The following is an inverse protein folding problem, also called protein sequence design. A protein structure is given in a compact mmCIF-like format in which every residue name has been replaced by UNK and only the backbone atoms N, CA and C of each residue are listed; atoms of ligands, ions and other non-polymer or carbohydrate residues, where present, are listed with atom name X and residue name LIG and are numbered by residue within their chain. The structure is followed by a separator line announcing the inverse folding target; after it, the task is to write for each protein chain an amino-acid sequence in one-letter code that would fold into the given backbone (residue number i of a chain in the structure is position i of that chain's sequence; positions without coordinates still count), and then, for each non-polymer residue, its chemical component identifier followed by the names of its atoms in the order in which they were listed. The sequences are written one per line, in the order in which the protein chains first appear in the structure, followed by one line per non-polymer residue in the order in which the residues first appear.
data_IF_412759203376
#
_entry.id   IF_412759203376
#
_cell.length_a   1.000
_cell.length_b   1.000
_cell.length_c   1.000
_cell.angle_alpha   90.00
_cell.angle_beta   90.00
_cell.angle_gamma   90.00
#
_symmetry.space_group_name_H-M   'P 1'
#
loop_
_entity.id
_entity.type
_entity.pdbx_description
1 polymer ?
#
# COMPACT_ATOMS: atom_id res chain seq x y z
N UNK A 1 62.72 23.96 -56.72
CA UNK A 1 62.26 22.45 -56.42
C UNK A 1 60.59 22.50 -56.52
N UNK A 2 60.00 21.39 -56.39
CA UNK A 2 60.70 19.77 -57.29
C UNK A 2 61.26 19.15 -56.16
N UNK A 3 60.63 17.69 -56.14
CA UNK A 3 60.14 17.04 -56.26
C UNK A 3 59.08 16.10 -55.23
N UNK A 4 57.92 15.16 -55.30
CA UNK A 4 58.11 13.79 -54.78
C UNK A 4 59.05 12.52 -54.76
N UNK A 5 58.73 11.54 -53.86
CA UNK A 5 58.42 10.25 -54.51
C UNK A 5 57.95 9.34 -53.48
N UNK A 6 56.97 8.95 -53.54
CA UNK A 6 56.71 7.17 -52.96
C UNK A 6 57.30 6.40 -53.38
N UNK A 7 57.52 5.26 -52.64
CA UNK A 7 57.20 3.51 -53.17
C UNK A 7 56.82 2.79 -51.68
N UNK A 8 56.52 1.16 -51.77
CA UNK A 8 55.92 0.19 -51.28
C UNK A 8 57.60 -0.28 -50.75
N UNK A 9 57.51 -1.11 -49.92
CA UNK A 9 57.60 -2.84 -49.81
C UNK A 9 58.03 -3.25 -48.03
N UNK A 10 57.12 -4.20 -47.26
CA UNK A 10 56.70 -5.90 -47.07
C UNK A 10 58.04 -6.62 -47.27
N UNK A 11 57.76 -7.63 -46.34
CA UNK A 11 57.97 -8.71 -46.13
C UNK A 11 59.29 -9.06 -44.91
N UNK A 12 59.06 -9.83 -44.29
CA UNK A 12 59.60 -11.24 -43.26
C UNK A 12 61.02 -10.56 -42.55
N UNK A 13 60.83 -10.97 -40.87
CA UNK A 13 62.05 -11.97 -40.25
C UNK A 13 60.90 -12.14 -39.40
N UNK A 14 60.59 -13.52 -39.44
CA UNK A 14 61.54 -14.63 -38.45
C UNK A 14 62.03 -14.77 -37.12
N UNK A 15 60.92 -16.07 -36.46
CA UNK A 15 61.15 -16.16 -34.88
C UNK A 15 62.40 -16.39 -34.21
N UNK A 16 62.75 -15.73 -33.05
CA UNK A 16 63.64 -15.87 -31.88
C UNK A 16 62.70 -15.47 -30.73
N UNK A 17 62.28 -16.83 -30.18
CA UNK A 17 61.95 -16.90 -28.49
C UNK A 17 62.90 -16.90 -27.82
N UNK A 18 63.09 -16.48 -26.93
CA UNK A 18 63.78 -16.92 -25.47
C UNK A 18 63.07 -17.35 -24.57
N UNK A 19 63.19 -19.04 -24.32
CA UNK A 19 62.07 -19.53 -23.36
C UNK A 19 62.50 -18.68 -21.60
N UNK A 20 61.69 -18.58 -21.18
CA UNK A 20 61.76 -18.96 -19.93
C UNK A 20 60.73 -19.53 -18.92
N UNK A 21 61.07 -20.99 -18.70
CA UNK A 21 60.66 -21.77 -17.80
C UNK A 21 60.28 -21.42 -16.48
N UNK A 22 59.32 -20.44 -15.56
CA UNK A 22 58.88 -20.73 -14.29
C UNK A 22 58.25 -22.23 -14.25
N UNK A 23 58.23 -23.27 -13.71
CA UNK A 23 57.38 -24.31 -13.26
C UNK A 23 56.69 -23.65 -12.23
N UNK A 24 55.26 -23.12 -12.34
CA UNK A 24 54.28 -23.18 -10.87
C UNK A 24 53.21 -24.41 -11.07
N UNK A 25 54.16 -25.70 -11.30
CA UNK A 25 52.85 -26.58 -10.99
C UNK A 25 52.54 -26.66 -9.61
N UNK A 26 50.96 -26.46 -9.51
CA UNK A 26 50.33 -26.45 -8.20
C UNK A 26 49.03 -25.49 -8.66
N UNK A 27 49.10 -24.55 -9.17
CA UNK A 27 47.80 -23.54 -9.01
C UNK A 27 46.81 -24.00 -9.73
N UNK A 28 46.08 -24.49 -8.95
CA UNK A 28 44.33 -25.01 -9.43
C UNK A 28 43.96 -23.08 -8.78
N UNK A 29 43.69 -22.39 -10.36
CA UNK A 29 43.14 -21.61 -10.44
C UNK A 29 41.65 -21.69 -9.97
N UNK A 30 41.45 -21.59 -8.70
CA UNK A 30 40.10 -21.87 -8.85
C UNK A 30 39.01 -20.12 -9.12
N UNK A 31 38.66 -20.58 -10.81
CA UNK A 31 38.03 -19.28 -11.25
C UNK A 31 36.80 -19.52 -10.29
N UNK A 32 36.79 -18.39 -9.10
CA UNK A 32 35.40 -18.17 -8.44
C UNK A 32 34.32 -17.74 -9.37
N UNK A 33 33.71 -19.33 -9.08
CA UNK A 33 32.09 -19.39 -10.50
C UNK A 33 31.49 -17.92 -9.54
N UNK A 34 31.45 -17.05 -10.07
CA UNK A 34 30.33 -15.79 -9.93
C UNK A 34 29.48 -16.52 -11.07
N UNK A 35 27.99 -16.83 -10.11
CA UNK A 35 27.15 -16.89 -10.86
C UNK A 35 26.62 -15.95 -12.60
N UNK A 36 26.61 -16.26 -12.88
CA UNK A 36 25.90 -15.70 -14.06
C UNK A 36 24.94 -14.51 -13.31
N UNK A 37 25.05 -13.55 -13.44
CA UNK A 37 24.18 -12.38 -12.50
C UNK A 37 23.02 -12.74 -13.92
N UNK A 38 21.73 -12.76 -13.13
CA UNK A 38 20.56 -13.11 -14.11
C UNK A 38 20.09 -11.48 -13.87
N UNK A 39 20.11 -10.65 -14.96
CA UNK A 39 19.52 -8.90 -14.75
C UNK A 39 18.16 -9.13 -14.08
N UNK A 40 18.10 -8.38 -13.49
CA UNK A 40 16.63 -7.82 -12.89
C UNK A 40 15.96 -8.01 -13.68
N UNK A 41 14.75 -8.78 -13.19
CA UNK A 41 13.30 -9.38 -14.18
C UNK A 41 12.29 -7.61 -14.44
N UNK A 42 12.30 -7.26 -15.92
CA UNK A 42 11.96 -6.74 -15.96
C UNK A 42 9.88 -7.00 -16.25
N UNK A 43 9.35 -5.89 -15.46
CA UNK A 43 7.73 -6.06 -15.27
C UNK A 43 7.61 -5.67 -16.57
N UNK A 44 7.30 -6.30 -17.59
CA UNK A 44 6.81 -5.81 -19.21
C UNK A 44 6.27 -7.25 -19.90
N UNK A 45 4.78 -6.95 -20.05
CA UNK A 45 4.16 -8.07 -20.75
C UNK A 45 3.97 -7.40 -22.18
N UNK A 46 4.03 -8.16 -23.42
CA UNK A 46 3.05 -7.07 -24.41
C UNK A 46 2.85 -8.62 -25.66
N UNK A 47 1.80 -8.76 -25.48
CA UNK A 47 0.89 -9.53 -27.12
C UNK A 47 0.78 -8.37 -28.10
N UNK A 48 0.83 -9.03 -29.29
CA UNK A 48 0.91 -8.13 -30.39
C UNK A 48 1.31 -6.65 -30.66
N UNK A 49 2.39 -6.57 -30.00
CA UNK A 49 2.93 -4.88 -29.65
C UNK A 49 2.56 -4.64 -28.47
N UNK A 50 1.25 -4.56 -27.83
CA UNK A 50 0.50 -3.72 -27.33
C UNK A 50 0.53 -4.48 -25.68
N UNK A 51 0.60 -3.53 -24.79
CA UNK A 51 0.79 -4.09 -23.22
C UNK A 51 -0.85 -4.51 -23.03
N UNK A 52 -0.44 -5.80 -22.03
CA UNK A 52 -1.61 -5.92 -21.12
C UNK A 52 -2.04 -6.15 -19.87
N UNK A 53 -0.85 -4.77 -19.33
CA UNK A 53 -1.21 -4.04 -17.66
C UNK A 53 -1.93 -2.83 -17.99
N UNK A 54 -3.06 -2.97 -17.30
CA UNK A 54 -4.35 -2.09 -17.42
C UNK A 54 -4.39 -1.46 -15.45
N UNK A 55 -3.76 -0.22 -16.09
CA UNK A 55 -3.35 0.62 -14.76
C UNK A 55 -5.19 1.80 -15.00
N UNK A 56 -5.74 1.73 -15.93
CA UNK A 56 -6.82 2.49 -15.75
C UNK A 56 -7.75 2.13 -15.28
N UNK A 57 -8.39 0.91 -15.15
CA UNK A 57 -9.34 0.18 -14.08
C UNK A 57 -8.94 0.94 -12.71
N UNK A 58 -7.18 0.99 -12.39
CA UNK A 58 -7.01 1.52 -10.96
C UNK A 58 -7.31 2.70 -10.16
N UNK A 59 -7.06 3.31 -11.77
CA UNK A 59 -7.33 5.13 -12.07
C UNK A 59 -9.19 5.44 -11.41
N UNK A 60 -9.92 4.93 -12.18
CA UNK A 60 -11.34 4.88 -12.13
C UNK A 60 -11.86 4.72 -10.78
N UNK A 61 -11.18 3.83 -9.62
CA UNK A 61 -11.92 3.85 -8.50
C UNK A 61 -10.89 5.08 -7.80
N UNK A 62 -9.47 5.22 -7.91
CA UNK A 62 -8.93 6.55 -7.24
C UNK A 62 -9.12 7.49 -7.66
N UNK A 63 -9.79 8.13 -8.46
CA UNK A 63 -9.93 9.33 -8.92
C UNK A 63 -11.18 9.94 -8.15
N UNK A 64 -12.43 9.16 -8.03
CA UNK A 64 -13.52 9.74 -6.97
C UNK A 64 -13.55 9.40 -5.45
N UNK A 65 -12.30 8.86 -5.34
CA UNK A 65 -11.75 7.95 -3.86
C UNK A 65 -11.28 9.66 -3.23
N UNK A 66 -9.85 9.70 -4.02
CA UNK A 66 -9.23 11.38 -3.98
C UNK A 66 -9.97 12.20 -4.16
N UNK A 67 -11.01 12.08 -4.48
CA UNK A 67 -11.98 13.15 -4.22
C UNK A 67 -12.68 13.25 -3.42
N UNK A 68 -13.36 12.61 -2.98
CA UNK A 68 -14.12 12.24 -1.63
C UNK A 68 -13.39 12.89 -0.76
N UNK A 69 -12.10 12.70 -0.35
CA UNK A 69 -10.97 12.64 0.58
C UNK A 69 -11.12 14.07 0.82
N UNK A 70 -10.15 14.90 -0.51
CA UNK A 70 -9.58 15.71 -0.71
C UNK A 70 -10.58 16.62 -0.34
N UNK A 71 -11.90 16.81 -0.97
CA UNK A 71 -12.62 18.12 -1.55
C UNK A 71 -13.76 17.57 -0.22
N UNK A 72 -13.94 17.05 0.34
CA UNK A 72 -15.03 16.62 1.38
C UNK A 72 -14.61 16.33 2.78
N UNK A 73 -14.06 15.47 2.53
CA UNK A 73 -13.72 14.77 4.02
C UNK A 73 -12.93 16.00 4.82
N UNK A 74 -11.62 16.01 4.56
CA UNK A 74 -10.35 16.24 4.79
C UNK A 74 -10.21 17.65 5.30
N UNK A 75 -11.72 18.51 4.80
CA UNK A 75 -11.83 19.75 4.54
C UNK A 75 -13.36 19.79 5.07
N UNK A 76 -13.79 19.05 5.86
CA UNK A 76 -14.97 19.03 6.23
C UNK A 76 -16.45 19.63 5.39
N UNK A 77 -16.39 19.93 4.25
CA UNK A 77 -17.48 20.35 3.05
C UNK A 77 -18.75 20.20 2.70
N UNK A 78 -19.55 19.30 3.39
CA UNK A 78 -20.43 18.39 3.72
C UNK A 78 -21.70 19.41 4.34
N UNK A 79 -21.84 20.62 4.04
CA UNK A 79 -22.70 21.86 4.70
C UNK A 79 -23.88 21.62 4.34
N UNK A 80 -24.21 20.94 3.01
CA UNK A 80 -25.55 20.53 2.98
C UNK A 80 -25.80 19.14 1.89
N UNK A 81 -27.21 18.76 1.99
CA UNK A 81 -27.63 17.45 1.40
C UNK A 81 -27.43 17.36 0.26
N UNK A 82 -27.47 18.78 -0.59
CA UNK A 82 -26.72 18.10 -2.01
C UNK A 82 -24.88 18.03 -2.25
N UNK A 83 -24.95 18.48 -1.35
CA UNK A 83 -23.01 17.69 -0.99
C UNK A 83 -23.06 16.33 -0.08
N UNK A 84 -23.53 16.71 0.43
CA UNK A 84 -24.13 14.65 1.16
C UNK A 84 -24.73 13.63 -0.57
N UNK A 85 -25.17 13.96 -0.92
CA UNK A 85 -25.49 13.74 -2.28
C UNK A 85 -24.40 13.15 -3.35
N UNK A 86 -24.02 14.12 -3.43
CA UNK A 86 -22.54 14.47 -4.28
C UNK A 86 -21.70 12.81 -4.10
N UNK A 87 -21.56 13.14 -2.35
CA UNK A 87 -20.56 12.49 -1.94
C UNK A 87 -20.82 10.64 -2.10
N UNK A 88 -22.08 11.07 -1.83
CA UNK A 88 -22.42 9.19 -2.08
C UNK A 88 -22.39 8.92 -3.29
N UNK A 89 -22.99 9.67 -4.04
CA UNK A 89 -22.73 9.32 -5.49
C UNK A 89 -21.44 9.08 -6.21
N UNK A 90 -20.52 9.74 -5.93
CA UNK A 90 -18.84 9.46 -6.15
C UNK A 90 -19.12 7.85 -5.81
N UNK A 91 -19.23 7.86 -4.55
CA UNK A 91 -18.67 6.18 -3.68
C UNK A 91 -19.50 5.37 -3.96
N UNK A 92 -21.11 5.56 -4.65
CA UNK A 92 -22.02 4.81 -5.18
C UNK A 92 -21.60 4.13 -6.44
N UNK A 93 -21.31 5.35 -7.82
CA UNK A 93 -21.50 5.02 -9.05
C UNK A 93 -20.13 5.32 -9.36
N UNK A 94 -19.15 5.89 -8.81
CA UNK A 94 -17.91 6.20 -9.05
C UNK A 94 -18.19 7.77 -10.66
N UNK A 95 -17.29 7.85 -11.27
CA UNK A 95 -17.38 8.71 -12.22
C UNK A 95 -17.53 8.14 -13.75
N UNK A 96 -16.87 6.98 -14.03
CA UNK A 96 -16.91 6.12 -15.31
C UNK A 96 -17.37 5.06 -14.98
N UNK A 97 -18.32 4.39 -14.53
CA UNK A 97 -18.38 2.77 -14.51
C UNK A 97 -18.30 1.95 -13.80
N UNK A 98 -17.02 2.19 -13.34
CA UNK A 98 -16.73 1.19 -12.06
C UNK A 98 -16.96 2.08 -10.94
N UNK A 99 -17.43 1.17 -9.62
CA UNK A 99 -17.66 1.88 -8.40
C UNK A 99 -17.07 1.78 -7.07
N UNK A 100 -16.88 2.53 -6.53
CA UNK A 100 -16.11 2.46 -5.19
C UNK A 100 -16.83 1.30 -4.44
N UNK A 101 -18.12 1.76 -4.39
CA UNK A 101 -18.83 0.83 -3.16
C UNK A 101 -18.88 -0.27 -4.06
N UNK A 102 -18.78 -1.40 -4.65
CA UNK A 102 -19.14 -2.46 -5.59
C UNK A 102 -17.70 -3.08 -5.21
N UNK A 103 -17.01 -2.19 -5.20
CA UNK A 103 -15.12 -2.83 -5.56
C UNK A 103 -14.95 -2.86 -3.68
N UNK A 104 -15.00 -2.20 -2.65
CA UNK A 104 -14.92 -2.31 -1.13
C UNK A 104 -15.26 -3.16 -0.81
N UNK A 105 -13.93 -3.96 -0.22
CA UNK A 105 -14.12 -5.15 0.52
C UNK A 105 -14.63 -6.35 -0.46
N UNK A 106 -14.65 -6.15 -1.50
CA UNK A 106 -15.37 -7.34 -2.66
C UNK A 106 -14.90 -8.78 -1.83
N UNK A 107 -13.86 -8.91 -1.78
CA UNK A 107 -13.10 -10.60 -1.80
C UNK A 107 -13.86 -11.40 -0.82
N UNK A 108 -13.76 -12.36 -1.30
CA UNK A 108 -15.19 -13.52 -0.93
C UNK A 108 -14.53 -13.57 0.77
N UNK A 109 -13.33 -13.41 1.44
CA UNK A 109 -12.30 -13.41 2.81
C UNK A 109 -13.32 -12.29 3.92
N UNK A 110 -13.84 -11.25 2.55
CA UNK A 110 -14.70 -9.75 3.82
C UNK A 110 -16.12 -9.77 3.29
N UNK A 111 -16.84 -10.64 2.41
CA UNK A 111 -17.98 -10.72 2.33
C UNK A 111 -19.15 -10.81 3.53
N UNK A 112 -18.11 -11.58 4.74
CA UNK A 112 -19.45 -11.54 5.56
C UNK A 112 -19.50 -9.95 7.16
N UNK A 113 -18.21 -9.22 6.77
CA UNK A 113 -18.09 -7.99 7.50
C UNK A 113 -17.94 -6.88 6.56
N UNK A 114 -18.66 -7.02 5.06
CA UNK A 114 -18.22 -5.81 4.10
C UNK A 114 -19.52 -5.15 4.02
N UNK A 115 -20.74 -5.98 4.70
CA UNK A 115 -21.76 -4.51 4.89
C UNK A 115 -21.27 -3.60 6.13
N UNK A 116 -20.82 -4.10 7.29
CA UNK A 116 -19.86 -3.49 8.22
C UNK A 116 -19.39 -2.30 7.92
N UNK A 117 -18.25 -2.37 6.78
CA UNK A 117 -16.77 -1.94 6.21
C UNK A 117 -17.56 -0.50 5.55
N UNK A 118 -19.40 -1.65 4.84
CA UNK A 118 -19.64 0.14 4.11
C UNK A 118 -20.48 0.72 4.97
N UNK A 119 -21.26 0.34 6.20
CA UNK A 119 -21.73 0.96 7.17
C UNK A 119 -20.63 2.24 8.00
N UNK A 120 -19.43 1.76 8.33
CA UNK A 120 -17.92 2.56 8.55
C UNK A 120 -18.31 3.95 7.32
N UNK A 121 -17.90 3.70 6.69
CA UNK A 121 -17.94 4.61 5.62
C UNK A 121 -19.06 5.24 5.66
N UNK A 122 -20.25 5.24 5.54
CA UNK A 122 -21.52 5.85 5.52
C UNK A 122 -21.48 6.39 7.20
N UNK A 123 -21.19 5.97 8.63
CA UNK A 123 -20.76 7.07 8.89
C UNK A 123 -19.70 8.08 9.58
N UNK A 124 -18.67 7.49 8.40
CA UNK A 124 -17.35 9.23 8.52
C UNK A 124 -18.07 9.80 7.72
N UNK A 125 -18.97 9.94 6.48
CA UNK A 125 -19.55 10.50 5.90
C UNK A 125 -20.70 11.58 6.87
N UNK A 126 -21.76 11.10 7.67
CA UNK A 126 -22.20 11.96 8.35
C UNK A 126 -21.90 12.32 9.47
N UNK A 127 -20.62 11.47 10.16
CA UNK A 127 -19.50 12.48 10.94
C UNK A 127 -19.00 13.70 10.53
N UNK A 128 -18.73 13.44 9.13
CA UNK A 128 -18.12 14.64 8.71
C UNK A 128 -19.16 15.87 8.21
N UNK A 129 -20.51 15.47 7.66
CA UNK A 129 -21.61 15.89 7.39
C UNK A 129 -22.15 16.95 8.71
N UNK A 130 -21.88 16.04 10.28
CA UNK A 130 -21.91 17.28 11.47
C UNK A 130 -20.74 18.14 11.66
N UNK A 131 -19.56 17.91 11.45
CA UNK A 131 -18.67 18.86 11.59
C UNK A 131 -18.52 20.03 10.29
N UNK A 132 -19.33 19.58 8.98
CA UNK A 132 -19.27 20.58 8.53
C UNK A 132 -20.34 21.27 8.97
N UNK A 133 -21.01 21.05 9.43
CA UNK A 133 -22.19 21.93 10.07
C UNK A 133 -24.42 21.62 8.99
N UNK A 134 -24.04 20.40 8.86
CA UNK A 134 -25.04 20.30 8.19
C UNK A 134 -25.60 19.81 8.96
N UNK A 135 -27.47 20.67 8.24
CA UNK A 135 -28.69 21.16 9.19
C UNK A 135 -28.38 22.06 10.32
N UNK A 136 -27.36 22.91 10.35
CA UNK A 136 -27.30 24.13 11.21
C UNK A 136 -27.81 25.38 9.90
N UNK A 137 -28.12 26.38 10.68
CA UNK A 137 -29.08 27.46 9.89
C UNK A 137 -27.48 28.34 9.50
N UNK A 138 -26.72 28.05 9.75
CA UNK A 138 -25.27 28.74 9.02
C UNK A 138 -24.26 27.76 9.07
N UNK A 139 -23.93 26.82 8.45
CA UNK A 139 -23.16 25.27 8.61
C UNK A 139 -21.79 26.30 8.55
N UNK A 140 -21.20 26.84 7.70
CA UNK A 140 -20.11 27.67 7.99
C UNK A 140 -19.46 28.83 8.83
N UNK A 141 -20.43 29.20 9.38
CA UNK A 141 -20.09 29.77 10.83
C UNK A 141 -19.95 28.65 12.04
N UNK A 142 -20.84 27.67 11.89
CA UNK A 142 -20.72 26.50 12.93
C UNK A 142 -19.78 25.74 12.96
N UNK A 143 -18.98 25.34 12.20
CA UNK A 143 -18.12 24.40 11.86
C UNK A 143 -16.71 25.54 12.05
N UNK A 144 -16.36 26.63 12.17
CA UNK A 144 -15.27 28.06 12.38
C UNK A 144 -15.06 27.74 14.19
N UNK A 145 -15.18 26.54 14.80
CA UNK A 145 -14.30 26.69 16.04
C UNK A 145 -13.29 25.29 15.91
N UNK A 146 -12.47 25.71 17.20
CA UNK A 146 -11.15 24.31 17.27
C UNK A 146 -11.65 23.12 17.77
N UNK A 147 -11.55 22.03 17.32
CA UNK A 147 -11.61 20.73 18.52
C UNK A 147 -11.30 20.81 19.67
N UNK A 148 -12.23 20.06 20.07
CA UNK A 148 -11.46 20.15 21.90
C UNK A 148 -12.29 18.67 22.39
N UNK A 149 -11.68 18.15 23.66
CA UNK A 149 -12.59 17.31 24.83
C UNK A 149 -13.50 17.31 24.17
N UNK A 150 -14.47 16.08 23.82
CA UNK A 150 -16.12 16.25 23.78
C UNK A 150 -16.51 17.07 22.90
N UNK A 151 -16.05 17.65 21.78
CA UNK A 151 -16.83 18.38 20.78
C UNK A 151 -15.97 18.56 19.75
N UNK A 152 -16.27 17.89 18.43
CA UNK A 152 -15.10 17.73 17.38
C UNK A 152 -15.58 19.19 16.55
N UNK A 153 -14.26 19.77 16.01
CA UNK A 153 -14.30 20.88 15.16
C UNK A 153 -12.63 20.75 14.29
N UNK A 154 -12.12 21.70 13.86
CA UNK A 154 -10.96 21.82 13.18
C UNK A 154 -9.78 21.90 14.09
N UNK A 155 -9.07 21.03 13.19
CA UNK A 155 -7.39 20.98 13.51
C UNK A 155 -6.56 21.69 12.71
N UNK A 156 -5.74 22.70 13.04
CA UNK A 156 -4.68 23.21 12.37
C UNK A 156 -4.84 24.73 13.02
N UNK A 157 -3.82 25.59 12.44
CA UNK A 157 -3.79 26.76 12.69
C UNK A 157 -5.25 27.49 12.31
N UNK A 158 -5.90 28.07 11.41
CA UNK A 158 -6.89 28.71 10.79
C UNK A 158 -7.68 27.89 10.16
N UNK A 159 -9.16 28.05 10.17
CA UNK A 159 -9.87 27.57 8.84
C UNK A 159 -9.78 28.15 7.71
N UNK A 160 -8.97 27.43 6.55
CA UNK A 160 -8.80 27.52 5.12
C UNK A 160 -7.35 27.47 4.83
N UNK A 161 -6.43 26.85 5.61
CA UNK A 161 -5.34 26.56 5.77
C UNK A 161 -5.06 25.47 4.75
N UNK A 162 -4.12 25.10 4.22
CA UNK A 162 -3.66 24.19 3.29
C UNK A 162 -4.03 23.07 3.74
N UNK A 163 -3.64 22.28 4.88
CA UNK A 163 -3.50 21.52 6.19
C UNK A 163 -4.45 20.85 6.90
N UNK A 164 -5.71 21.50 7.04
CA UNK A 164 -6.65 21.74 7.79
C UNK A 164 -7.72 20.03 8.05
N UNK A 165 -8.08 19.61 9.04
CA UNK A 165 -8.47 18.51 9.30
C UNK A 165 -9.76 18.81 10.06
N UNK A 166 -10.51 17.97 10.24
CA UNK A 166 -11.89 17.82 11.33
C UNK A 166 -11.36 16.77 11.79
N UNK A 167 -11.53 16.93 13.33
CA UNK A 167 -11.98 15.99 14.30
C UNK A 167 -13.28 15.75 15.16
N UNK A 168 -13.78 14.63 14.82
CA UNK A 168 -14.53 13.90 16.40
C UNK A 168 -14.68 14.44 17.64
N UNK A 169 -15.61 14.20 18.55
CA UNK A 169 -15.66 14.46 20.20
C UNK A 169 -14.66 13.67 20.57
N UNK A 170 -13.80 13.07 20.18
CA UNK A 170 -13.06 11.70 20.44
C UNK A 170 -11.12 12.39 20.04
N UNK A 171 -11.62 13.36 18.79
CA UNK A 171 -9.83 13.58 18.18
C UNK A 171 -10.05 12.80 17.34
N UNK A 172 -10.85 12.13 16.65
CA UNK A 172 -10.43 11.08 15.85
C UNK A 172 -10.96 12.02 14.23
N UNK A 173 -10.02 12.25 13.55
CA UNK A 173 -10.15 12.76 12.24
C UNK A 173 -10.44 11.88 11.09
N UNK A 174 -11.59 11.20 11.18
CA UNK A 174 -12.97 10.28 10.43
C UNK A 174 -12.22 10.10 8.83
N UNK A 175 -11.55 11.56 8.74
CA UNK A 175 -10.82 11.15 7.07
C UNK A 175 -9.74 10.51 6.57
N UNK A 176 -8.93 10.22 7.80
CA UNK A 176 -7.36 9.54 7.57
C UNK A 176 -8.34 7.85 8.48
N UNK A 177 -9.24 7.80 8.72
CA UNK A 177 -9.81 6.59 8.94
C UNK A 177 -10.63 6.33 7.31
N UNK A 178 -11.23 7.05 6.80
CA UNK A 178 -11.71 6.73 5.14
C UNK A 178 -10.59 6.95 4.25
N UNK A 179 -9.29 7.11 4.56
CA UNK A 179 -8.13 6.51 3.92
C UNK A 179 -7.94 5.53 4.39
N UNK A 180 -7.69 4.64 5.84
CA UNK A 180 -7.36 3.70 6.21
C UNK A 180 -8.20 2.44 5.21
N UNK A 181 -9.67 2.74 5.11
CA UNK A 181 -10.72 1.95 4.46
C UNK A 181 -10.32 1.56 3.41
N UNK A 182 -10.45 2.91 2.66
CA UNK A 182 -9.73 3.01 0.73
C UNK A 182 -8.73 1.71 0.26
N UNK A 183 -7.87 2.55 0.98
CA UNK A 183 -5.97 1.91 1.28
C UNK A 183 -6.38 0.22 1.55
N UNK A 184 -6.69 -0.13 2.64
CA UNK A 184 -7.38 -1.77 3.06
C UNK A 184 -8.31 -1.88 1.92
N UNK A 185 -9.18 -2.24 1.90
CA UNK A 185 -10.46 -2.60 1.84
C UNK A 185 -10.81 -2.57 -0.06
N UNK A 186 -9.89 -1.05 -0.39
CA UNK A 186 -9.94 -1.59 -2.11
C UNK A 186 -8.21 -1.97 -2.67
N UNK A 187 -7.73 -1.32 -2.16
CA UNK A 187 -6.12 -1.66 -2.98
C UNK A 187 -5.36 -2.89 -2.21
N UNK A 188 -5.57 -2.90 -1.20
CA UNK A 188 -4.70 -4.09 -0.21
C UNK A 188 -5.90 -5.62 -0.59
N UNK A 189 -6.44 -5.37 -0.60
CA UNK A 189 -7.87 -6.37 -0.74
C UNK A 189 -7.96 -7.25 -2.37
N UNK A 190 -7.64 -5.89 -3.37
CA UNK A 190 -7.65 -6.41 -4.83
C UNK A 190 -6.14 -6.93 -4.65
N UNK A 191 -5.46 -6.22 -4.31
CA UNK A 191 -3.87 -6.91 -4.61
C UNK A 191 -3.91 -8.46 -4.01
N UNK A 192 -4.26 -8.66 -2.73
CA UNK A 192 -3.99 -9.62 -1.95
C UNK A 192 -5.14 -10.72 -2.12
N UNK A 193 -6.10 -10.39 -1.81
CA UNK A 193 -7.84 -11.01 -1.76
C UNK A 193 -8.25 -11.72 -3.09
N UNK A 194 -8.63 -10.50 -3.79
CA UNK A 194 -8.92 -11.03 -5.40
C UNK A 194 -7.89 -11.39 -6.26
N UNK A 195 -6.69 -10.70 -6.45
CA UNK A 195 -6.18 -10.68 -7.62
C UNK A 195 -4.78 -12.00 -7.72
N UNK A 196 -4.36 -12.25 -6.20
CA UNK A 196 -3.29 -12.86 -5.83
C UNK A 196 -4.23 -13.79 -5.05
N UNK A 197 -5.29 -14.18 -5.20
CA UNK A 197 -6.35 -15.38 -4.52
C UNK A 197 -5.64 -17.28 -4.93
N UNK A 198 -4.58 -17.56 -4.16
CA UNK A 198 -4.60 -18.88 -4.95
C UNK A 198 -5.56 -20.07 -5.53
N UNK A 199 -6.56 -19.49 -5.42
CA UNK A 199 -7.99 -20.25 -5.84
C UNK A 199 -7.47 -20.07 -7.78
N UNK A 200 -7.22 -18.93 -7.68
CA UNK A 200 -7.36 -18.75 -9.48
C UNK A 200 -6.52 -19.28 -9.70
N UNK A 201 -4.81 -19.37 -9.27
CA UNK A 201 -4.17 -20.06 -9.87
C UNK A 201 -4.04 -21.96 -9.54
N UNK A 202 -5.00 -22.19 -9.11
CA UNK A 202 -5.12 -23.43 -8.84
C UNK A 202 -6.26 -23.89 -9.85
N UNK A 203 -7.62 -22.96 -10.17
CA UNK A 203 -8.52 -23.22 -11.03
C UNK A 203 -8.21 -23.94 -12.18
N UNK A 204 -8.95 -25.14 -12.57
CA UNK A 204 -8.26 -26.14 -14.07
C UNK A 204 -9.05 -25.71 -15.15
N UNK A 205 -10.05 -24.92 -15.12
CA UNK A 205 -10.82 -24.09 -16.08
C UNK A 205 -9.73 -23.13 -16.62
N UNK A 206 -9.39 -22.11 -15.66
CA UNK A 206 -8.53 -20.36 -15.87
C UNK A 206 -7.35 -21.20 -16.40
N UNK A 207 -5.92 -22.45 -15.38
CA UNK A 207 -5.00 -22.71 -16.27
C UNK A 207 -5.20 -22.83 -17.96
N UNK A 208 -6.30 -23.98 -18.27
CA UNK A 208 -6.52 -24.40 -19.52
C UNK A 208 -6.98 -23.70 -19.89
N UNK A 209 -7.87 -22.56 -19.95
CA UNK A 209 -7.52 -21.10 -20.91
C UNK A 209 -6.59 -20.68 -21.06
N UNK A 210 -5.88 -20.47 -20.11
CA UNK A 210 -4.87 -19.80 -20.22
C UNK A 210 -3.63 -20.43 -21.22
N UNK A 211 -3.36 -21.67 -21.15
CA UNK A 211 -2.68 -22.11 -21.87
C UNK A 211 -2.92 -22.28 -23.42
N UNK A 212 -4.51 -22.55 -23.96
CA UNK A 212 -4.87 -22.46 -24.49
C UNK A 212 -4.87 -21.55 -25.35
N UNK A 213 -4.36 -20.18 -24.33
CA UNK A 213 -4.50 -18.28 -25.08
C UNK A 213 -5.68 -18.41 -25.26
N UNK A 214 -7.10 -18.31 -24.87
CA UNK A 214 -8.16 -18.11 -24.57
C UNK A 214 -8.15 -16.81 -24.24
N UNK A 215 -8.37 -15.67 -25.07
CA UNK A 215 -8.31 -14.35 -25.03
C UNK A 215 -9.99 -14.24 -24.42
N UNK A 216 -10.08 -12.80 -23.74
CA UNK A 216 -11.19 -12.03 -23.03
C UNK A 216 -11.73 -11.41 -24.47
N UNK A 217 -13.14 -11.31 -24.94
CA UNK A 217 -13.41 -10.42 -25.76
C UNK A 217 -12.99 -8.83 -25.99
N UNK A 218 -12.02 -8.99 -27.13
CA UNK A 218 -11.51 -7.46 -27.14
C UNK A 218 -10.56 -7.12 -26.61
N UNK A 219 -9.67 -8.02 -25.56
CA UNK A 219 -8.47 -7.91 -25.06
C UNK A 219 -7.24 -9.05 -25.42
N UNK A 220 -6.18 -8.18 -25.35
CA UNK A 220 -4.83 -9.27 -25.87
C UNK A 220 -4.14 -10.10 -24.65
N UNK A 221 -5.09 -10.41 -23.55
CA UNK A 221 -4.50 -11.66 -22.53
C UNK A 221 -5.82 -12.45 -21.84
N UNK A 222 -5.45 -12.96 -21.26
CA UNK A 222 -6.14 -14.33 -20.66
C UNK A 222 -6.78 -13.42 -19.62
N UNK A 223 -7.89 -14.55 -19.47
CA UNK A 223 -8.35 -13.83 -17.33
C UNK A 223 -7.33 -14.36 -16.40
N UNK A 224 -6.91 -15.57 -16.40
CA UNK A 224 -5.33 -15.73 -15.28
C UNK A 224 -4.38 -14.50 -15.62
N UNK A 225 -3.55 -14.13 -16.66
CA UNK A 225 -3.09 -13.26 -17.21
C UNK A 225 -3.21 -11.52 -16.61
N UNK A 226 -4.74 -11.57 -16.88
CA UNK A 226 -5.29 -10.26 -16.37
C UNK A 226 -4.97 -9.90 -14.74
N UNK A 227 -5.59 -10.89 -13.97
CA UNK A 227 -5.10 -10.92 -12.43
C UNK A 227 -4.16 -10.81 -12.39
N UNK A 228 -2.82 -11.44 -12.75
CA UNK A 228 -2.14 -11.34 -11.90
C UNK A 228 -1.44 -9.53 -12.95
N UNK A 229 -1.44 -9.35 -13.55
CA UNK A 229 -0.96 -7.82 -14.09
C UNK A 229 -2.22 -6.44 -13.70
N UNK A 230 -3.48 -6.95 -12.92
CA UNK A 230 -4.32 -6.09 -11.77
C UNK A 230 -3.82 -5.54 -10.73
N UNK A 231 -3.26 -6.55 -10.34
CA UNK A 231 -2.55 -6.96 -9.00
C UNK A 231 -1.74 -5.90 -8.89
N UNK A 232 -0.54 -5.94 -10.03
CA UNK A 232 0.58 -5.12 -10.44
C UNK A 232 -0.09 -3.61 -10.43
N UNK A 233 -1.45 -3.80 -10.92
CA UNK A 233 -1.55 -2.11 -11.32
C UNK A 233 -1.78 -1.75 -10.08
N UNK A 234 -2.74 -2.18 -9.10
CA UNK A 234 -2.89 -1.84 -7.92
C UNK A 234 -2.23 -1.67 -6.89
N UNK A 235 -0.93 -2.03 -6.85
CA UNK A 235 0.69 -2.32 -6.10
C UNK A 235 0.86 -0.92 -6.38
N UNK A 236 0.86 -0.66 -7.89
CA UNK A 236 1.41 1.11 -7.90
C UNK A 236 1.13 1.68 -7.22
N UNK A 237 -0.01 2.43 -6.94
CA UNK A 237 -0.70 3.34 -5.64
C UNK A 237 -0.46 2.87 -4.40
N UNK A 238 -0.03 1.66 -4.11
CA UNK A 238 0.66 0.98 -2.48
C UNK A 238 1.49 1.63 -2.62
N UNK A 239 2.55 1.38 -3.83
CA UNK A 239 3.91 2.06 -3.85
C UNK A 239 4.67 2.93 -3.10
N UNK A 240 3.89 4.17 -2.72
CA UNK A 240 4.41 5.18 -1.52
C UNK A 240 4.29 4.78 -0.41
N UNK A 241 3.41 3.71 0.23
CA UNK A 241 3.62 2.88 1.45
C UNK A 241 4.99 1.53 1.57
N UNK A 242 5.34 1.42 0.16
CA UNK A 242 6.26 0.36 0.31
C UNK A 242 7.93 1.60 0.60
N UNK A 243 7.66 2.46 -0.53
CA UNK A 243 8.94 3.11 -0.81
C UNK A 243 9.47 3.93 0.51
N UNK A 244 8.22 5.03 1.14
CA UNK A 244 8.66 5.87 2.38
C UNK A 244 9.64 5.64 3.32
N UNK A 245 11.25 5.22 3.13
CA UNK A 245 11.99 4.53 3.63
C UNK A 245 12.89 4.62 4.63
N UNK A 246 12.81 5.19 5.57
CA UNK A 246 13.81 5.37 6.05
C UNK A 246 13.68 4.59 7.49
N UNK A 247 13.17 3.19 7.72
CA UNK A 247 12.85 2.19 8.26
C UNK A 247 13.79 0.83 7.69
N UNK A 248 14.53 0.59 8.42
CA UNK A 248 15.49 -0.43 7.97
C UNK A 248 14.98 -1.83 7.76
N UNK A 249 13.67 -2.42 8.40
CA UNK A 249 13.16 -3.57 8.13
C UNK A 249 12.08 -3.99 6.68
N UNK A 250 12.34 -1.92 6.19
CA UNK A 250 11.60 -2.25 4.74
C UNK A 250 12.61 -1.94 3.77
N UNK A 251 13.97 -1.80 3.90
CA UNK A 251 15.03 -1.39 2.82
C UNK A 251 14.36 -2.50 1.42
N UNK A 252 14.83 -3.36 1.58
CA UNK A 252 14.44 -4.28 0.48
C UNK A 252 13.25 -4.72 0.17
N UNK A 253 11.71 -3.94 0.54
CA UNK A 253 10.47 -4.80 0.35
C UNK A 253 10.28 -4.29 -0.90
N UNK A 254 10.67 -2.87 -0.95
CA UNK A 254 10.21 -2.56 -2.74
C UNK A 254 10.73 -3.69 -4.08
N UNK A 255 12.16 -4.11 -3.76
CA UNK A 255 12.66 -4.71 -4.62
C UNK A 255 12.47 -6.43 -4.88
N UNK A 256 11.96 -7.10 -3.22
CA UNK A 256 11.46 -7.77 -3.57
C UNK A 256 10.09 -8.08 -3.62
N UNK A 257 9.06 -6.81 -3.00
CA UNK A 257 7.98 -7.33 -4.18
C UNK A 257 7.81 -7.08 -5.61
N UNK A 258 8.52 -6.08 -6.39
CA UNK A 258 8.74 -6.14 -7.84
C UNK A 258 9.76 -7.45 -8.04
N UNK A 259 10.48 -7.52 -7.97
CA UNK A 259 11.41 -9.00 -8.29
C UNK A 259 9.74 -10.58 -8.09
N UNK A 260 9.41 -10.74 -7.18
CA UNK A 260 8.30 -11.38 -7.19
C UNK A 260 7.23 -11.13 -8.19
N UNK A 261 7.07 -10.01 -8.75
CA UNK A 261 5.81 -9.53 -9.45
C UNK A 261 6.31 -9.94 -10.89
N UNK A 262 7.23 -9.71 -11.06
CA UNK A 262 8.22 -9.66 -12.64
C UNK A 262 8.73 -11.38 -12.81
N UNK A 263 9.23 -12.14 -11.87
CA UNK A 263 9.20 -13.28 -11.50
C UNK A 263 7.57 -14.52 -12.08
N UNK A 264 7.05 -14.05 -11.36
CA UNK A 264 5.67 -14.54 -11.09
C UNK A 264 4.89 -14.53 -13.02
N UNK A 265 4.94 -13.50 -13.37
CA UNK A 265 4.37 -12.87 -14.71
C UNK A 265 5.25 -13.37 -15.71
N UNK A 266 6.39 -13.74 -15.44
CA UNK A 266 7.50 -14.68 -16.29
C UNK A 266 7.23 -16.25 -16.49
N UNK A 267 6.70 -16.98 -14.87
CA UNK A 267 6.80 -18.34 -14.54
C UNK A 267 5.06 -18.49 -15.31
N UNK A 268 4.16 -17.02 -15.11
CA UNK A 268 3.04 -17.29 -15.71
C UNK A 268 3.07 -17.69 -17.55
N UNK A 269 3.60 -16.66 -18.22
CA UNK A 269 3.60 -16.77 -19.38
C UNK A 269 4.84 -18.31 -20.15
N UNK A 270 5.34 -18.92 -19.06
CA UNK A 270 6.11 -20.23 -19.19
C UNK A 270 5.39 -21.12 -18.60
N UNK A 271 3.53 -21.03 -18.19
CA UNK A 271 3.00 -22.06 -17.31
C UNK A 271 3.40 -22.70 -16.41
N UNK A 272 4.44 -22.08 -15.69
CA UNK A 272 5.18 -22.72 -14.45
C UNK A 272 4.51 -22.85 -13.21
N UNK A 273 2.96 -22.86 -13.43
CA UNK A 273 2.05 -22.20 -12.25
C UNK A 273 2.92 -21.92 -10.74
N UNK A 274 3.65 -23.11 -10.44
CA UNK A 274 4.10 -23.98 -9.10
C UNK A 274 4.73 -22.48 -8.48
N UNK A 275 5.47 -21.99 -9.99
CA UNK A 275 6.78 -20.69 -9.56
C UNK A 275 5.73 -19.59 -9.15
N UNK A 276 5.00 -19.06 -9.56
CA UNK A 276 3.59 -18.66 -10.45
C UNK A 276 3.23 -18.29 -8.52
N UNK A 277 2.90 -19.32 -8.16
CA UNK A 277 2.48 -19.68 -6.19
C UNK A 277 3.53 -19.19 -5.50
N UNK A 278 4.85 -19.60 -5.65
CA UNK A 278 5.91 -19.03 -4.83
C UNK A 278 5.95 -17.56 -4.68
N UNK A 279 6.11 -16.64 -5.78
CA UNK A 279 5.95 -15.58 -6.19
C UNK A 279 4.52 -15.19 -5.80
N UNK A 280 3.53 -15.38 -5.58
CA UNK A 280 1.98 -15.30 -5.15
C UNK A 280 2.72 -15.09 -3.10
N UNK A 281 2.94 -16.35 -2.72
CA UNK A 281 3.49 -15.90 -1.52
C UNK A 281 4.13 -14.98 -0.56
N UNK A 282 5.62 -14.80 -1.63
CA UNK A 282 6.43 -13.95 -1.68
C UNK A 282 5.77 -12.42 -1.50
N UNK A 283 5.05 -12.14 -2.58
CA UNK A 283 4.21 -10.89 -2.25
C UNK A 283 3.39 -10.55 -0.99
N UNK A 284 2.60 -11.53 -1.31
CA UNK A 284 1.80 -11.46 0.09
C UNK A 284 2.12 -11.32 1.88
N UNK A 285 3.21 -11.81 2.30
CA UNK A 285 3.99 -12.12 3.03
C UNK A 285 4.66 -10.45 3.58
N UNK A 286 5.33 -10.08 2.07
CA UNK A 286 6.03 -8.72 2.17
C UNK A 286 5.39 -7.59 2.21
N UNK A 287 4.38 -7.57 1.91
CA UNK A 287 3.36 -6.79 1.51
C UNK A 287 2.64 -6.61 2.56
N UNK A 288 1.86 -7.77 3.50
CA UNK A 288 1.74 -7.35 4.52
C UNK A 288 2.37 -7.16 5.76
N UNK A 289 3.62 -7.33 5.69
CA UNK A 289 4.75 -6.61 6.89
C UNK A 289 4.81 -5.53 6.35
N UNK A 290 4.36 -4.76 5.37
CA UNK A 290 4.66 -3.63 5.03
C UNK A 290 3.87 -2.57 5.90
N UNK A 291 2.31 -3.36 5.44
CA UNK A 291 1.45 -2.52 6.30
C UNK A 291 1.74 -2.84 7.79
N UNK A 292 2.03 -3.70 8.11
CA UNK A 292 1.72 -3.81 9.71
C UNK A 292 3.07 -2.83 10.08
N UNK A 293 4.44 -2.83 9.64
CA UNK A 293 5.23 -1.70 9.80
C UNK A 293 4.56 -0.72 9.66
N UNK A 294 4.09 0.03 8.77
CA UNK A 294 3.60 1.08 8.52
C UNK A 294 2.33 1.00 10.03
N UNK A 295 1.37 0.39 10.38
CA UNK A 295 0.39 0.75 11.14
C UNK A 295 1.07 1.08 12.87
N UNK A 296 1.75 0.34 12.81
CA UNK A 296 3.15 0.79 14.08
C UNK A 296 3.80 1.52 14.01
N UNK A 297 4.49 2.29 13.05
CA UNK A 297 5.35 2.96 12.87
C UNK A 297 4.17 4.39 13.01
N UNK A 298 3.42 4.75 12.31
CA UNK A 298 2.43 5.69 12.59
C UNK A 298 1.97 5.83 13.77
N UNK A 299 1.91 4.84 14.79
CA UNK A 299 1.55 4.75 16.29
C UNK A 299 2.62 5.56 17.13
N UNK A 300 4.07 5.06 16.62
CA UNK A 300 5.57 5.82 17.60
C UNK A 300 6.23 6.00 16.87
N UNK A 301 5.84 6.97 15.83
CA UNK A 301 7.28 7.68 15.20
C UNK A 301 7.66 8.64 15.75
N UNK A 302 8.21 9.04 15.81
CA UNK A 302 9.31 10.22 16.33
C UNK A 302 8.05 11.49 15.98
N UNK A 303 7.65 11.61 14.79
CA UNK A 303 6.88 12.52 14.46
C UNK A 303 5.24 12.70 15.33
N UNK A 304 5.21 11.60 15.26
CA UNK A 304 3.67 11.09 16.25
C UNK A 304 3.91 11.71 17.50
N UNK A 305 5.53 11.21 18.23
CA UNK A 305 5.35 11.45 19.45
C UNK A 305 5.74 12.93 19.66
N UNK A 306 6.65 13.35 18.79
CA UNK A 306 7.01 14.93 19.07
C UNK A 306 5.87 15.90 18.91
N UNK A 307 4.73 15.41 18.32
CA UNK A 307 3.95 16.31 17.85
C UNK A 307 2.94 15.81 19.39
N UNK A 308 2.56 15.00 19.80
CA UNK A 308 1.80 14.55 20.92
C UNK A 308 2.53 15.25 22.08
N UNK A 309 3.72 15.58 22.39
CA UNK A 309 4.50 15.87 23.15
C UNK A 309 4.35 17.60 23.81
N UNK A 310 4.43 18.08 22.03
CA UNK A 310 4.54 19.70 21.99
C UNK A 310 2.73 19.75 22.18
N UNK A 311 1.72 19.56 21.40
CA UNK A 311 0.60 19.96 21.29
C UNK A 311 -0.56 18.88 20.30
N UNK A 312 -1.33 18.39 21.57
CA UNK A 312 -2.27 16.59 21.40
C UNK A 312 -3.40 17.43 19.91
N UNK A 313 -3.05 18.67 19.94
CA UNK A 313 -3.79 19.24 18.25
C UNK A 313 -3.01 18.80 17.26
N UNK A 314 -1.54 19.30 17.28
CA UNK A 314 -1.21 18.91 16.35
C UNK A 314 -1.04 16.79 15.75
N UNK A 315 -1.11 16.20 17.25
CA UNK A 315 -0.99 14.80 16.66
C UNK A 315 -2.26 14.12 16.59
N UNK A 316 -3.44 14.81 15.98
CA UNK A 316 -4.10 14.23 16.28
C UNK A 316 -4.52 13.66 14.82
N UNK A 317 -3.87 14.33 13.79
CA UNK A 317 -3.85 13.53 12.34
C UNK A 317 -3.17 12.40 12.37
N UNK A 318 -1.86 12.52 12.99
CA UNK A 318 -1.39 11.43 12.66
C UNK A 318 -1.71 10.10 13.41
N UNK A 319 -1.99 10.31 14.57
CA UNK A 319 -2.88 9.85 15.08
C UNK A 319 -4.01 8.65 14.91
N UNK A 320 -4.99 9.60 14.14
CA UNK A 320 -6.00 9.27 13.26
C UNK A 320 -5.52 8.23 11.95
N UNK A 321 -4.31 8.75 10.90
CA UNK A 321 -3.65 8.01 10.25
C UNK A 321 -2.94 6.70 10.46
N UNK A 322 -2.72 6.47 11.61
CA UNK A 322 -2.20 5.23 12.64
C UNK A 322 -3.79 4.29 12.52
N UNK A 323 -4.59 4.88 13.09
CA UNK A 323 -6.49 4.72 13.11
C UNK A 323 -6.21 3.93 11.93
N UNK A 324 -6.30 5.02 10.77
CA UNK A 324 -6.83 4.44 9.38
C UNK A 324 -5.29 2.96 9.12
N UNK A 325 -4.47 3.08 8.99
CA UNK A 325 -3.43 2.26 8.94
C UNK A 325 -4.09 0.55 9.52
N UNK A 326 -4.04 0.87 11.09
CA UNK A 326 -5.06 -0.51 12.11
C UNK A 326 -6.00 -0.84 11.61
N UNK A 327 -7.04 -0.17 10.60
CA UNK A 327 -8.08 -0.83 10.03
C UNK A 327 -8.10 -1.20 8.88
N UNK A 328 -6.57 -0.91 8.08
CA UNK A 328 -6.60 -1.57 6.88
C UNK A 328 -5.87 -2.97 7.16
N UNK A 329 -5.20 -3.75 8.50
CA UNK A 329 -4.56 -4.83 8.58
C UNK A 329 -5.62 -5.88 8.50
N UNK A 330 -6.97 -5.67 8.47
CA UNK A 330 -7.79 -6.81 8.47
C UNK A 330 -7.71 -7.16 6.63
N UNK A 331 -7.31 -6.52 5.90
CA UNK A 331 -7.34 -7.52 4.46
C UNK A 331 -5.63 -7.80 4.26
N UNK A 332 -4.70 -7.80 5.14
CA UNK A 332 -3.41 -8.50 5.06
C UNK A 332 -3.85 -9.83 5.49
N UNK A 333 -3.21 -10.60 4.89
CA UNK A 333 -3.24 -12.39 4.54
C UNK A 333 -1.59 -12.90 5.45
N UNK A 334 -1.55 -13.76 6.12
CA UNK A 334 -0.57 -15.05 6.44
C UNK A 334 -0.04 -15.82 5.06
N UNK A 335 0.98 -16.51 5.01
CA UNK A 335 1.05 -17.54 3.92
C UNK A 335 0.26 -18.19 3.47
N UNK A 336 -0.38 -18.78 4.38
CA UNK A 336 -1.82 -19.85 4.70
C UNK A 336 -2.84 -19.02 3.90
N UNK A 337 -2.78 -18.01 3.70
CA UNK A 337 -4.21 -17.20 2.55
C UNK A 337 -5.25 -16.95 3.77
N UNK A 338 -4.93 -16.87 4.54
CA UNK A 338 -6.06 -16.73 6.09
C UNK A 338 -5.52 -14.75 6.42
N UNK A 339 -6.24 -14.41 6.80
CA UNK A 339 -6.16 -12.95 7.22
C UNK A 339 -5.75 -12.87 8.58
N UNK A 340 -4.55 -11.82 8.82
CA UNK A 340 -4.02 -11.71 10.23
C UNK A 340 -4.87 -11.00 11.53
N UNK A 341 -5.90 -10.49 10.73
CA UNK A 341 -6.72 -9.86 11.56
C UNK A 341 -7.87 -10.02 11.10
N UNK A 342 -8.74 -10.07 12.23
CA UNK A 342 -10.42 -9.51 11.98
C UNK A 342 -11.13 -8.26 11.61
N UNK A 343 -12.24 -8.00 11.24
CA UNK A 343 -12.79 -6.63 11.53
C UNK A 343 -12.52 -6.16 12.41
N UNK A 344 -13.27 -7.10 13.67
CA UNK A 344 -13.46 -7.32 15.05
C UNK A 344 -12.22 -6.30 15.99
N UNK A 345 -11.02 -7.32 15.74
CA UNK A 345 -9.44 -7.24 16.52
C UNK A 345 -9.00 -6.06 15.65
N UNK A 346 -9.03 -5.14 14.30
CA UNK A 346 -9.11 -4.08 14.00
C UNK A 346 -9.57 -2.90 15.06
N UNK A 347 -10.87 -3.32 14.92
CA UNK A 347 -11.84 -2.00 15.32
C UNK A 347 -11.57 -2.31 17.24
N UNK A 348 -10.67 -3.27 18.04
CA UNK A 348 -10.79 -3.36 19.30
C UNK A 348 -9.61 -2.39 19.35
N UNK A 349 -8.37 -2.28 18.18
CA UNK A 349 -7.28 -1.76 19.03
C UNK A 349 -7.63 -0.03 18.59
N UNK A 350 -8.46 0.28 17.77
CA UNK A 350 -8.98 1.52 17.51
C UNK A 350 -9.82 1.93 18.62
N UNK A 351 -11.06 1.19 18.79
CA UNK A 351 -11.36 1.77 20.33
C UNK A 351 -10.82 1.51 21.36
N UNK A 352 -9.29 0.76 21.29
CA UNK A 352 -8.63 1.08 22.62
C UNK A 352 -8.28 2.49 22.70
N UNK A 353 -7.29 2.89 21.39
CA UNK A 353 -6.79 4.19 21.44
C UNK A 353 -8.14 5.32 21.11
N UNK A 354 -9.20 5.15 21.05
CA UNK A 354 -10.15 6.13 21.30
C UNK A 354 -11.25 6.01 22.22
N UNK A 355 -10.70 5.02 23.57
CA UNK A 355 -11.15 5.11 24.54
C UNK A 355 -11.43 6.63 25.72
N UNK A 356 -12.56 6.06 26.81
CA UNK A 356 -12.81 7.23 27.26
C UNK A 356 -12.56 9.06 26.62
N UNK A 357 -11.96 10.00 26.74
CA UNK A 357 -11.36 10.90 26.15
C UNK A 357 -10.90 10.93 25.25
N UNK A 358 -10.63 9.54 24.44
CA UNK A 358 -10.17 9.50 22.98
C UNK A 358 -8.88 10.07 22.81
N UNK A 359 -8.45 10.51 21.96
CA UNK A 359 -6.94 10.72 21.21
C UNK A 359 -6.55 11.52 21.81
N UNK A 360 -7.52 12.78 22.62
CA UNK A 360 -6.75 14.21 23.54
C UNK A 360 -6.19 13.08 25.18
N UNK A 361 -6.05 12.37 25.11
CA UNK A 361 -5.59 11.55 26.24
C UNK A 361 -4.18 11.06 26.43
N UNK A 362 -3.19 12.46 26.49
CA UNK A 362 -2.21 12.64 26.31
C UNK A 362 -1.09 11.73 27.40
N UNK A 363 -2.05 11.12 28.26
CA UNK A 363 -1.29 10.67 29.84
C UNK A 363 -1.16 8.70 29.29
N UNK A 364 -2.39 8.52 28.70
CA UNK A 364 -2.59 7.24 28.28
C UNK A 364 -1.80 7.17 27.54
N UNK A 365 -1.78 7.63 26.10
CA UNK A 365 -1.16 7.22 24.62
C UNK A 365 0.05 7.41 24.88
N UNK A 366 0.72 8.25 25.76
CA UNK A 366 2.13 8.05 25.74
C UNK A 366 2.63 7.23 27.12
N UNK A 367 1.20 6.13 27.66
CA UNK A 367 1.95 5.38 28.14
C UNK A 367 2.89 4.35 27.59
N UNK A 368 3.08 3.31 29.00
CA UNK A 368 4.34 2.14 28.35
C UNK A 368 3.50 0.89 27.34
N UNK A 369 4.33 -0.08 27.19
CA UNK A 369 3.82 -1.36 26.81
C UNK A 369 2.95 -1.63 27.65
N UNK A 370 2.57 -1.90 28.56
CA UNK A 370 1.90 -2.54 29.45
C UNK A 370 1.09 -2.08 29.81
N UNK A 371 0.23 -0.56 29.57
CA UNK A 371 -0.84 0.55 29.72
C UNK A 371 -1.42 0.28 28.41
N UNK A 372 -2.81 -0.31 28.89
CA UNK A 372 -3.68 -0.22 27.81
C UNK A 372 -4.44 0.71 27.10
N UNK A 373 -4.47 0.22 25.66
CA UNK A 373 -4.73 1.87 24.70
C UNK A 373 -3.25 2.97 24.80
N UNK A 374 -2.50 2.36 25.40
CA UNK A 374 -0.99 3.65 24.87
C UNK A 374 -0.71 3.04 23.74
N UNK A 375 -0.20 3.88 22.50
CA UNK A 375 0.35 3.94 21.15
C UNK A 375 1.62 2.62 20.88
N UNK A 376 2.55 2.78 22.38
CA UNK A 376 3.00 1.03 22.32
C UNK A 376 2.52 -0.14 22.98
N UNK A 377 1.29 -0.24 23.68
CA UNK A 377 0.80 -1.49 23.51
C UNK A 377 -0.02 -2.03 22.70
N UNK A 378 -0.60 -0.88 21.97
CA UNK A 378 -1.58 -1.63 20.45
C UNK A 378 -0.45 -1.70 19.09
N UNK A 379 0.55 -0.71 19.29
CA UNK A 379 1.72 -0.93 18.34
C UNK A 379 2.37 -2.54 18.89
N UNK A 380 2.76 -2.55 19.97
CA UNK A 380 3.17 -3.91 20.64
C UNK A 380 2.12 -5.42 20.06
N UNK A 381 0.80 -5.21 20.33
CA UNK A 381 -0.31 -5.65 20.05
C UNK A 381 -0.45 -6.71 18.59
N UNK A 382 -0.29 -5.26 17.91
CA UNK A 382 0.07 -5.90 16.15
C UNK A 382 1.46 -6.54 15.84
N UNK A 383 2.54 -5.49 16.78
CA UNK A 383 3.79 -6.39 16.08
C UNK A 383 3.60 -8.04 16.53
N UNK A 384 3.36 -8.25 16.94
CA UNK A 384 3.19 -10.08 17.92
C UNK A 384 2.66 -10.43 16.89
N UNK A 385 1.41 -10.42 15.91
CA UNK A 385 0.84 -10.88 14.93
C UNK A 385 1.78 -10.98 13.75
N UNK A 386 2.44 -10.23 13.63
CA UNK A 386 3.28 -10.13 12.90
C UNK A 386 4.48 -10.65 12.47
N UNK A 387 5.00 -11.12 14.05
CA UNK A 387 6.18 -11.45 14.09
C UNK A 387 7.44 -10.31 14.58
N UNK A 388 6.66 -8.78 14.65
CA UNK A 388 7.28 -8.07 15.07
C UNK A 388 7.84 -7.40 16.32
N UNK A 389 8.94 -6.43 16.51
CA UNK A 389 8.73 -5.55 17.59
C UNK A 389 9.04 -4.01 17.54
N UNK A 390 8.71 -3.31 18.73
CA UNK A 390 8.94 -1.75 18.47
C UNK A 390 10.66 -1.61 18.51
N UNK A 391 11.40 -2.47 18.18
CA UNK A 391 13.04 -2.34 18.26
C UNK A 391 12.77 -2.07 16.64
N UNK A 392 12.32 -2.94 15.89
CA UNK A 392 12.44 -3.25 14.46
C UNK A 392 11.97 -1.97 13.36
N UNK A 393 10.91 -1.66 14.29
CA UNK A 393 10.61 -0.43 13.34
C UNK A 393 11.25 1.00 13.88
N UNK A 394 12.01 1.05 14.17
CA UNK A 394 13.04 2.38 14.82
C UNK A 394 13.83 2.17 13.62
N UNK A 395 13.92 4.05 13.15
CA UNK A 395 14.68 4.24 12.13
C UNK A 395 16.27 4.14 12.80
N UNK A 396 17.27 4.24 11.67
CA UNK A 396 18.43 4.15 11.82
C UNK A 396 18.87 5.80 11.46
N UNK A 397 19.45 6.28 12.70
CA UNK A 397 20.15 7.74 12.73
C UNK A 397 21.03 7.46 12.07
#
# INVERSE_FOLDING_TARGET
MKKKTSIYSLLFLLLSAPSSCSQWEGETVESAYREPQIPDPSYQFKRTGSSSVDYLECSLLRDPLDYIYSSYLRTANIMYESAMTRVKDYFDHGEFGLKPQEELAASPLHKADRKRILNDVEEIFKVTGKLSGLGQPSPGTYRNHKAKIGEGGYVGIHIGDVNIAFADEKGLVVAELFNGIVWGGIYLDKILNVHLNDSLYNDTRLRREHENTSLLPGRNYTELEHHWDLAYGYYQYWLPFVQAGGLPVLRESRIKIYNAFARGRLALTEYRYDEVQQQLQLIRTELSKVAAVRAMNLLVSDITLSNLDEDINNALVFLSQGCGALYALQFTLQESGKPHLSYNQVKSYINELTAGNGLWDKKRLLGDEATPGSLKHVASQVGKVYGLTLNDIKRSY
#
